data_IF_289455374226
#
_entry.id   IF_289455374226
#
_cell.length_a   1.000
_cell.length_b   1.000
_cell.length_c   1.000
_cell.angle_alpha   90.00
_cell.angle_beta   90.00
_cell.angle_gamma   90.00
#
_symmetry.space_group_name_H-M   'P 1'
#
loop_
_entity.id
_entity.type
_entity.pdbx_description
1 polymer ?
#
# COMPACT_ATOMS: atom_id res chain seq x y z
N UNK A 1 21.21 -62.12 39.93
CA UNK A 1 22.42 -61.13 40.21
C UNK A 1 22.58 -60.19 39.01
N UNK A 2 22.37 -58.79 39.14
CA UNK A 2 22.06 -57.75 38.26
C UNK A 2 23.80 -57.13 38.39
N UNK A 3 24.48 -56.66 37.55
CA UNK A 3 25.45 -55.86 37.48
C UNK A 3 25.26 -54.57 38.24
N UNK A 4 26.65 -54.06 38.84
CA UNK A 4 27.17 -53.18 39.08
C UNK A 4 27.25 -51.79 38.29
N UNK A 5 26.81 -50.27 38.71
CA UNK A 5 26.84 -49.06 38.24
C UNK A 5 28.09 -48.74 38.43
N UNK A 6 28.81 -48.29 36.96
CA UNK A 6 29.93 -47.37 37.07
C UNK A 6 29.77 -46.25 37.42
N UNK A 7 31.08 -45.82 37.90
CA UNK A 7 31.61 -44.80 39.06
C UNK A 7 30.98 -43.38 38.46
N UNK A 8 31.16 -42.15 39.34
CA UNK A 8 31.16 -40.84 39.36
C UNK A 8 32.38 -40.86 39.06
N UNK A 9 32.17 -39.52 37.79
CA UNK A 9 33.53 -38.79 37.12
C UNK A 9 33.26 -37.34 37.76
N UNK A 10 33.65 -36.65 38.82
CA UNK A 10 33.64 -35.06 38.72
C UNK A 10 33.92 -34.42 37.62
N UNK A 11 32.48 -33.56 36.70
CA UNK A 11 32.64 -32.50 36.04
C UNK A 11 33.13 -30.96 36.78
N UNK A 12 34.29 -31.05 37.03
CA UNK A 12 34.41 -29.66 37.09
C UNK A 12 33.86 -28.40 36.26
N UNK A 13 33.81 -27.46 37.08
CA UNK A 13 33.33 -26.14 36.39
C UNK A 13 34.28 -25.44 35.77
N UNK A 14 33.81 -25.38 34.19
CA UNK A 14 34.65 -24.40 33.46
C UNK A 14 33.51 -23.28 32.82
N UNK A 15 33.49 -22.21 33.62
CA UNK A 15 32.48 -21.31 33.49
C UNK A 15 32.99 -20.38 32.34
N UNK A 16 33.23 -20.46 30.95
CA UNK A 16 33.80 -19.84 30.23
C UNK A 16 32.86 -18.88 29.58
N UNK A 17 33.21 -17.64 30.03
CA UNK A 17 32.79 -16.45 28.92
C UNK A 17 32.24 -16.35 27.71
N UNK A 18 31.21 -17.13 27.49
CA UNK A 18 30.45 -16.66 26.19
C UNK A 18 30.35 -15.43 25.68
N UNK A 19 31.64 -14.68 25.28
CA UNK A 19 31.58 -13.58 24.56
C UNK A 19 31.28 -13.37 22.96
N UNK A 20 29.99 -13.21 23.08
CA UNK A 20 29.43 -13.08 21.75
C UNK A 20 30.01 -11.99 20.96
N UNK A 21 30.46 -12.92 19.92
CA UNK A 21 31.72 -11.95 18.90
C UNK A 21 30.76 -11.22 18.12
N UNK A 22 30.34 -10.15 17.33
CA UNK A 22 29.65 -9.95 16.29
C UNK A 22 30.46 -9.83 14.69
N UNK A 23 30.49 -11.14 14.74
CA UNK A 23 30.99 -11.70 13.50
C UNK A 23 30.26 -11.00 12.17
N UNK A 24 29.98 -9.50 12.04
CA UNK A 24 29.78 -9.04 10.75
C UNK A 24 30.34 -9.73 9.95
N UNK A 25 30.01 -10.83 9.06
CA UNK A 25 30.24 -10.77 7.56
C UNK A 25 30.16 -10.10 7.09
N UNK A 26 31.56 -9.15 6.24
CA UNK A 26 32.02 -8.01 5.50
C UNK A 26 31.51 -8.99 4.34
N UNK A 27 29.93 -9.20 3.87
CA UNK A 27 29.45 -9.78 2.21
C UNK A 27 30.42 -8.49 1.73
N UNK A 28 31.25 -8.88 0.42
CA UNK A 28 31.74 -8.00 -0.44
C UNK A 28 30.81 -7.02 -1.17
N UNK A 29 30.21 -5.97 -0.62
CA UNK A 29 30.09 -4.92 -1.42
C UNK A 29 30.85 -3.68 -1.72
N UNK A 30 31.43 -4.22 -2.99
CA UNK A 30 32.24 -3.06 -3.66
C UNK A 30 31.88 -1.40 -3.53
N UNK A 31 33.27 -1.27 -2.89
CA UNK A 31 33.37 0.32 -2.85
C UNK A 31 32.68 1.15 -2.33
N UNK A 32 31.24 0.84 -2.45
CA UNK A 32 30.40 2.33 -1.51
C UNK A 32 30.86 2.80 -0.21
N UNK A 33 30.84 3.69 -0.26
CA UNK A 33 31.09 4.79 1.46
C UNK A 33 30.04 4.06 2.28
N UNK A 34 29.79 3.96 3.48
CA UNK A 34 28.97 3.59 4.52
C UNK A 34 27.91 4.58 4.46
N UNK A 35 28.20 5.98 4.53
CA UNK A 35 27.45 7.35 4.56
C UNK A 35 26.53 6.87 3.33
N UNK A 36 27.05 6.56 2.07
CA UNK A 36 26.14 6.64 1.00
C UNK A 36 25.05 5.55 1.38
N UNK A 37 25.45 4.59 1.56
CA UNK A 37 24.34 3.15 2.01
C UNK A 37 23.65 3.84 2.99
N UNK A 38 23.79 4.81 4.09
CA UNK A 38 23.20 5.07 5.39
C UNK A 38 21.74 6.08 4.74
N UNK A 39 22.09 7.39 3.34
CA UNK A 39 21.49 7.88 2.56
C UNK A 39 20.65 6.86 1.80
N UNK A 40 21.13 6.08 1.16
CA UNK A 40 20.68 5.09 0.55
C UNK A 40 18.94 4.43 1.54
N UNK A 41 19.29 4.13 2.58
CA UNK A 41 18.60 3.29 3.44
C UNK A 41 17.10 4.25 4.04
N UNK A 42 17.70 5.40 4.18
CA UNK A 42 16.60 6.04 4.16
C UNK A 42 15.74 6.59 3.23
N UNK A 43 16.63 6.38 1.98
CA UNK A 43 15.48 7.06 0.77
C UNK A 43 14.91 5.69 0.21
N UNK A 44 15.14 4.33 0.44
CA UNK A 44 14.46 3.48 0.33
C UNK A 44 13.17 3.26 1.13
N UNK A 45 13.34 3.32 2.70
CA UNK A 45 12.88 2.97 3.78
C UNK A 45 10.89 3.20 3.61
N UNK A 46 10.55 4.80 2.97
CA UNK A 46 9.04 4.78 2.81
C UNK A 46 8.74 3.57 1.66
N UNK A 47 9.33 3.24 1.15
CA UNK A 47 8.32 2.27 -0.10
C UNK A 47 8.19 3.30 -1.44
N UNK A 48 9.25 3.73 -1.79
CA UNK A 48 9.41 5.36 -3.04
C UNK A 48 8.00 4.72 -4.01
N UNK A 49 7.93 3.39 -4.51
CA UNK A 49 6.93 3.22 -5.25
C UNK A 49 5.33 3.69 -5.08
N UNK A 50 5.12 2.61 -4.17
CA UNK A 50 3.68 3.13 -3.51
C UNK A 50 3.52 4.47 -3.32
N UNK A 51 4.40 5.74 -2.68
CA UNK A 51 4.67 7.42 -2.57
C UNK A 51 4.40 7.74 -3.92
N UNK A 52 4.89 6.97 -5.02
CA UNK A 52 5.40 7.66 -6.45
C UNK A 52 3.64 8.02 -6.61
N UNK A 53 3.17 7.04 -6.63
CA UNK A 53 1.82 6.48 -6.76
C UNK A 53 0.68 7.00 -6.73
N UNK A 54 0.63 7.35 -5.51
CA UNK A 54 -0.57 8.20 -4.54
C UNK A 54 0.08 9.53 -5.17
N UNK A 55 1.35 10.49 -4.84
CA UNK A 55 1.37 11.50 -5.55
C UNK A 55 1.15 11.58 -6.91
N UNK A 56 1.31 11.18 -7.58
CA UNK A 56 0.58 11.31 -9.48
C UNK A 56 -1.05 11.43 -9.36
N UNK A 57 -1.77 10.04 -8.51
CA UNK A 57 -3.08 10.12 -8.67
C UNK A 57 -3.92 11.26 -7.42
N UNK A 58 -2.59 11.95 -6.84
CA UNK A 58 -3.12 12.87 -6.28
C UNK A 58 -3.08 14.18 -6.77
N UNK A 59 -1.89 14.61 -7.98
CA UNK A 59 -2.07 15.62 -9.04
C UNK A 59 -2.30 15.33 -10.02
N UNK A 60 -3.16 13.97 -10.46
CA UNK A 60 -4.17 13.85 -11.78
C UNK A 60 -5.59 14.88 -10.67
N UNK A 61 -5.65 14.01 -9.64
CA UNK A 61 -7.25 14.68 -9.21
C UNK A 61 -7.26 16.14 -8.91
N UNK A 62 -5.98 16.20 -8.90
CA UNK A 62 -5.99 18.28 -8.78
C UNK A 62 -6.43 18.53 -10.10
N UNK A 63 -5.59 18.33 -10.58
CA UNK A 63 -6.03 18.75 -12.29
C UNK A 63 -7.70 18.65 -12.63
N UNK A 64 -8.11 17.70 -12.57
CA UNK A 64 -9.31 17.25 -12.71
C UNK A 64 -10.12 18.20 -11.53
N UNK A 65 -9.87 18.40 -10.31
CA UNK A 65 -10.85 19.20 -9.22
C UNK A 65 -10.91 20.50 -9.83
N UNK A 66 -9.03 21.18 -10.08
CA UNK A 66 -9.13 22.08 -10.53
C UNK A 66 -9.41 22.74 -11.99
N UNK A 67 -9.86 21.56 -12.60
CA UNK A 67 -10.33 21.97 -14.14
C UNK A 67 -8.89 22.73 -15.03
N UNK A 68 -7.90 22.12 -14.69
CA UNK A 68 -6.55 22.50 -15.20
C UNK A 68 -5.78 22.55 -14.06
N UNK A 69 -5.15 23.68 -14.14
CA UNK A 69 -3.75 23.52 -13.06
C UNK A 69 -4.08 24.74 -12.09
N UNK A 70 -4.02 23.95 -10.62
CA UNK A 70 -4.62 24.43 -9.42
C UNK A 70 -3.20 25.91 -8.97
N UNK A 71 -2.47 25.93 -9.30
CA UNK A 71 -1.08 27.06 -9.44
C UNK A 71 0.13 26.11 -8.66
N UNK A 72 1.12 26.72 -8.81
CA UNK A 72 2.27 25.91 -8.39
C UNK A 72 2.52 25.82 -6.48
N UNK A 73 1.72 27.08 -6.32
CA UNK A 73 1.78 27.32 -4.35
C UNK A 73 0.94 25.90 -4.09
N UNK A 74 -0.54 25.78 -4.95
CA UNK A 74 -1.38 24.76 -4.17
C UNK A 74 -0.80 23.30 -4.41
N UNK A 75 -0.27 23.32 -5.78
CA UNK A 75 0.16 21.82 -6.10
C UNK A 75 1.64 21.34 -4.88
N UNK A 76 2.37 22.21 -4.52
CA UNK A 76 3.26 21.86 -3.64
C UNK A 76 3.01 21.25 -2.18
N UNK A 77 1.88 22.24 -1.77
CA UNK A 77 1.31 22.06 -0.76
C UNK A 77 0.44 20.97 -0.45
N UNK A 78 -0.62 20.62 -1.64
CA UNK A 78 -1.21 19.33 -1.55
C UNK A 78 -0.51 18.09 -1.61
N UNK A 79 0.44 18.22 -2.48
CA UNK A 79 1.53 17.15 -3.08
C UNK A 79 2.20 16.89 -1.48
N UNK A 80 2.99 18.09 -0.88
CA UNK A 80 3.70 18.16 0.20
C UNK A 80 2.80 17.41 1.69
N UNK A 81 1.56 17.63 1.53
CA UNK A 81 0.73 16.80 2.50
C UNK A 81 0.62 15.61 2.32
N UNK A 82 0.40 14.90 1.10
CA UNK A 82 0.12 13.93 1.00
C UNK A 82 1.44 13.08 1.40
N UNK A 83 2.82 13.76 0.49
CA UNK A 83 4.03 13.09 0.78
C UNK A 83 4.39 12.57 2.57
N UNK A 84 4.22 13.85 3.03
CA UNK A 84 4.38 13.45 4.50
C UNK A 84 3.57 12.64 5.09
N UNK A 85 2.50 12.16 4.99
CA UNK A 85 1.18 11.26 5.32
C UNK A 85 2.22 9.94 4.68
N UNK A 86 2.39 9.52 3.74
CA UNK A 86 2.34 8.39 2.85
C UNK A 86 4.18 8.39 3.30
N UNK A 87 4.96 9.24 3.90
CA UNK A 87 6.21 9.06 5.07
C UNK A 87 6.07 8.28 5.74
N UNK A 88 5.10 9.10 6.90
CA UNK A 88 4.71 8.66 7.91
C UNK A 88 4.31 6.87 7.57
N UNK A 89 3.01 6.41 7.05
CA UNK A 89 2.76 5.08 6.62
C UNK A 89 3.96 4.64 6.22
N UNK A 90 5.04 4.79 5.53
CA UNK A 90 5.65 4.05 4.93
C UNK A 90 6.85 3.40 6.09
N UNK A 91 7.57 4.83 6.90
CA UNK A 91 8.30 4.24 8.00
C UNK A 91 7.78 3.71 9.04
N UNK A 92 6.22 3.51 9.11
CA UNK A 92 5.59 3.08 10.75
C UNK A 92 5.44 1.24 10.01
N UNK A 93 5.18 0.91 8.85
CA UNK A 93 5.38 -0.04 7.94
C UNK A 93 6.53 -0.98 8.40
N UNK A 94 7.84 0.12 7.89
CA UNK A 94 9.04 -0.79 7.88
C UNK A 94 9.42 -0.94 10.00
N UNK A 95 8.70 0.20 10.78
CA UNK A 95 9.31 -0.39 12.17
C UNK A 95 8.69 -1.06 12.62
N UNK A 96 7.53 -1.71 11.80
CA UNK A 96 6.35 -2.87 12.29
C UNK A 96 6.95 -4.24 11.76
N UNK A 97 7.70 -4.01 10.72
CA UNK A 97 7.98 -4.82 10.17
C UNK A 97 9.34 -5.91 10.96
N UNK A 98 10.17 -4.91 11.18
CA UNK A 98 11.66 -5.10 11.62
C UNK A 98 11.84 -6.24 11.98
N UNK A 99 11.33 -6.78 13.24
CA UNK A 99 11.62 -7.88 13.39
C UNK A 99 11.94 -9.01 12.78
N UNK A 100 10.32 -9.26 12.12
CA UNK A 100 10.25 -10.74 11.01
C UNK A 100 11.13 -10.20 9.89
N UNK A 101 11.05 -8.80 9.34
CA UNK A 101 12.82 -8.99 8.37
C UNK A 101 13.59 -9.05 8.40
N UNK A 102 14.28 -8.89 9.78
CA UNK A 102 15.48 -9.35 10.35
C UNK A 102 15.93 -11.08 10.10
N UNK A 103 14.96 -11.82 10.22
CA UNK A 103 14.87 -13.39 9.77
C UNK A 103 14.43 -13.78 8.37
N UNK A 104 13.60 -12.77 7.54
CA UNK A 104 13.37 -13.14 5.95
C UNK A 104 13.81 -11.85 5.24
N UNK A 105 14.57 -11.01 5.84
CA UNK A 105 14.57 -9.94 4.59
C UNK A 105 15.66 -9.25 5.24
N UNK A 106 16.79 -9.73 5.71
CA UNK A 106 18.01 -9.54 6.70
C UNK A 106 18.71 -8.21 5.69
N UNK A 107 18.59 -7.56 4.56
CA UNK A 107 19.05 -6.72 3.86
C UNK A 107 18.34 -5.66 3.72
N UNK A 108 16.81 -5.23 4.13
CA UNK A 108 16.22 -4.24 4.39
C UNK A 108 16.81 -3.36 5.77
N UNK A 109 16.75 -2.14 5.19
CA UNK A 109 17.49 -0.70 5.97
C UNK A 109 17.57 -1.42 7.41
N UNK A 110 16.38 -1.47 7.85
CA UNK A 110 16.67 -1.34 9.29
C UNK A 110 17.16 -3.14 9.86
N UNK A 111 16.94 -4.05 9.45
CA UNK A 111 17.50 -5.09 9.88
C UNK A 111 19.23 -4.83 9.60
N UNK A 112 19.35 -4.42 8.50
CA UNK A 112 20.73 -4.40 7.79
C UNK A 112 21.76 -3.29 8.90
N UNK A 113 20.97 -2.71 9.71
CA UNK A 113 21.60 -1.70 10.52
C UNK A 113 22.07 -0.20 9.87
N UNK A 114 21.45 -0.02 8.95
CA UNK A 114 21.76 1.11 7.58
C UNK A 114 20.67 2.39 8.30
N UNK A 115 19.41 1.60 8.97
CA UNK A 115 18.44 2.74 9.61
C UNK A 115 18.24 2.18 10.89
N UNK A 116 18.90 3.59 11.94
CA UNK A 116 18.19 3.05 13.39
C UNK A 116 16.28 2.97 13.97
N UNK A 117 15.82 2.36 14.53
CA UNK A 117 14.76 2.35 15.03
C UNK A 117 14.34 3.83 15.24
N UNK A 118 15.09 4.51 16.36
CA UNK A 118 14.81 5.87 16.29
C UNK A 118 15.21 6.88 14.90
N UNK A 119 16.02 6.42 14.16
CA UNK A 119 15.49 7.15 12.76
C UNK A 119 14.36 6.83 12.48
N UNK A 120 13.95 5.62 11.89
CA UNK A 120 12.89 5.24 11.83
C UNK A 120 11.36 6.07 12.40
N UNK A 121 11.66 6.56 13.59
CA UNK A 121 10.82 6.76 14.44
C UNK A 121 10.78 8.56 13.72
N UNK A 122 11.89 9.36 13.64
CA UNK A 122 12.06 10.36 13.26
C UNK A 122 11.61 10.87 12.05
N UNK A 123 11.83 9.84 10.94
CA UNK A 123 11.29 10.00 9.68
C UNK A 123 9.61 9.84 9.76
N UNK A 124 8.90 9.36 10.61
CA UNK A 124 7.60 9.14 11.09
C UNK A 124 7.06 10.75 11.47
N UNK A 125 7.84 11.20 12.57
CA UNK A 125 7.37 12.08 13.26
C UNK A 125 7.69 13.52 11.94
N UNK A 126 8.74 13.44 11.22
CA UNK A 126 8.55 14.55 10.35
C UNK A 126 7.71 14.63 9.24
N UNK A 127 7.40 13.46 8.53
CA UNK A 127 6.19 13.09 7.68
C UNK A 127 5.34 13.72 8.54
N UNK A 128 4.62 13.51 9.68
CA UNK A 128 3.04 13.50 10.40
C UNK A 128 3.86 15.14 10.51
N UNK A 129 4.38 15.96 11.05
CA UNK A 129 4.48 17.30 11.10
C UNK A 129 4.13 17.81 9.77
N UNK A 130 5.03 17.33 8.76
CA UNK A 130 4.66 18.23 6.97
C UNK A 130 3.50 17.85 6.92
N UNK A 131 2.49 16.20 7.05
CA UNK A 131 1.35 16.30 6.74
C UNK A 131 0.83 17.19 6.99
N UNK A 132 0.44 17.29 8.46
CA UNK A 132 -0.09 18.28 8.94
C UNK A 132 -0.07 20.24 9.36
N UNK A 133 1.26 20.22 9.30
CA UNK A 133 1.22 21.82 8.26
C UNK A 133 0.82 21.80 6.82
N UNK A 134 1.23 21.25 6.01
CA UNK A 134 0.60 21.66 4.89
C UNK A 134 -1.13 21.26 4.79
N UNK A 135 -1.46 20.29 5.00
CA UNK A 135 -3.20 20.24 5.41
C UNK A 135 -3.76 21.54 5.67
N UNK A 136 -3.03 21.74 7.13
CA UNK A 136 -3.92 22.91 7.88
C UNK A 136 -3.85 24.27 6.99
N UNK A 137 -2.79 24.61 5.93
CA UNK A 137 -3.14 25.29 5.25
C UNK A 137 -4.49 25.65 4.38
N UNK A 138 -4.77 24.67 3.97
CA UNK A 138 -6.48 24.03 3.21
C UNK A 138 -7.36 24.67 4.24
N UNK A 139 -7.02 24.46 5.44
CA UNK A 139 -8.23 24.48 6.63
C UNK A 139 -8.28 23.39 7.30
N UNK A 140 -9.45 23.43 8.43
CA UNK A 140 -9.55 22.12 8.74
C UNK A 140 -10.03 20.59 8.92
N UNK A 141 -11.09 21.07 7.30
CA UNK A 141 -11.63 19.77 6.70
C UNK A 141 -10.46 18.97 5.88
N UNK A 142 -9.72 19.93 5.11
CA UNK A 142 -8.83 19.50 4.29
C UNK A 142 -7.61 18.22 5.37
N UNK A 143 -7.23 19.01 6.53
CA UNK A 143 -6.32 18.50 7.76
C UNK A 143 -7.36 17.15 8.32
N UNK A 144 -8.50 17.21 8.37
CA UNK A 144 -9.20 16.13 9.24
C UNK A 144 -9.27 14.58 8.14
N UNK A 145 -9.61 14.77 6.54
CA UNK A 145 -9.71 14.43 5.35
C UNK A 145 -8.12 13.48 5.64
N UNK A 146 -6.86 14.52 5.47
CA UNK A 146 -5.47 14.14 5.01
C UNK A 146 -5.19 13.03 6.46
N UNK A 147 -5.64 13.48 7.34
CA UNK A 147 -5.10 13.08 8.76
C UNK A 147 -5.75 11.27 8.99
N UNK A 148 -7.22 11.33 8.05
CA UNK A 148 -8.02 10.05 8.31
C UNK A 148 -7.08 9.45 7.51
N UNK A 149 -6.94 9.86 6.01
CA UNK A 149 -6.11 8.86 5.44
C UNK A 149 -5.07 8.28 5.70
N UNK A 150 -4.18 9.18 6.54
CA UNK A 150 -2.89 8.92 6.88
C UNK A 150 -3.15 8.01 8.06
N UNK A 151 -3.82 8.07 9.09
CA UNK A 151 -4.29 7.15 10.27
C UNK A 151 -4.62 5.58 9.51
N UNK A 152 -5.59 6.45 9.10
CA UNK A 152 -5.73 4.36 8.28
C UNK A 152 -4.78 3.79 7.57
N UNK A 153 -4.34 4.76 7.07
CA UNK A 153 -2.72 4.04 6.70
C UNK A 153 -1.71 3.22 7.14
N UNK A 154 -1.64 3.92 8.88
CA UNK A 154 -0.89 3.84 9.89
C UNK A 154 -1.45 2.06 10.88
N UNK A 155 -2.96 2.79 10.75
CA UNK A 155 -3.90 1.49 11.17
C UNK A 155 -3.49 0.17 10.15
N UNK A 156 -3.22 0.41 9.29
CA UNK A 156 -3.36 -1.02 8.30
C UNK A 156 -2.14 -1.58 8.56
N UNK A 157 -1.29 -0.94 9.03
CA UNK A 157 0.62 -1.56 8.77
C UNK A 157 0.84 -2.21 10.45
N UNK A 158 -0.17 -1.60 11.15
CA UNK A 158 -0.02 -2.17 12.92
C UNK A 158 -0.87 -3.31 13.10
N UNK A 159 -2.58 -3.01 12.94
CA UNK A 159 -3.21 -4.19 12.89
C UNK A 159 -4.23 -5.06 11.83
N UNK A 160 -4.15 -4.53 10.72
CA UNK A 160 -4.89 -5.18 9.49
C UNK A 160 -4.17 -5.95 8.55
N UNK A 161 -2.69 -5.79 7.98
CA UNK A 161 -1.97 -6.53 7.04
C UNK A 161 -2.03 -7.77 7.34
N UNK A 162 -1.54 -8.30 8.05
CA UNK A 162 -2.08 -9.80 8.61
C UNK A 162 -3.27 -10.60 8.88
N UNK A 163 -4.31 -9.84 8.79
CA UNK A 163 -5.37 -10.10 9.01
C UNK A 163 -6.89 -10.74 7.88
N UNK A 164 -7.70 -10.85 7.89
CA UNK A 164 -8.60 -11.57 7.04
C UNK A 164 -9.51 -9.61 6.67
N UNK A 165 -9.43 -9.09 7.47
CA UNK A 165 -9.50 -7.80 7.45
C UNK A 165 -8.37 -6.25 7.12
N UNK A 166 -7.51 -6.96 6.09
CA UNK A 166 -6.84 -6.59 5.65
C UNK A 166 -7.26 -5.26 4.34
N UNK A 167 -8.64 -5.39 4.15
CA UNK A 167 -9.20 -5.10 2.73
C UNK A 167 -9.95 -3.44 3.64
N UNK A 168 -10.35 -3.20 4.85
CA UNK A 168 -10.88 -2.77 5.22
C UNK A 168 -10.18 -0.92 5.58
N UNK A 169 -8.80 -1.05 5.64
CA UNK A 169 -8.56 0.30 5.75
C UNK A 169 -8.20 1.08 4.22
N UNK A 170 -8.24 -0.23 3.13
CA UNK A 170 -8.05 0.26 1.86
C UNK A 170 -9.32 1.04 1.25
N UNK A 171 -10.63 0.14 1.71
CA UNK A 171 -11.97 0.43 1.08
C UNK A 171 -12.12 2.25 2.08
N UNK A 172 -11.42 2.71 2.79
CA UNK A 172 -11.62 4.16 3.77
C UNK A 172 -10.12 5.30 3.03
N UNK A 173 -9.30 4.53 2.37
CA UNK A 173 -8.00 5.57 2.44
C UNK A 173 -8.52 5.52 0.76
N UNK A 174 -8.77 4.73 -0.55
CA UNK A 174 -8.39 5.09 -1.46
C UNK A 174 -9.42 5.28 -2.38
N UNK A 175 -11.22 6.16 -1.61
CA UNK A 175 -11.96 6.81 -2.10
C UNK A 175 -11.75 7.91 -1.70
N UNK A 176 -11.30 8.29 0.09
CA UNK A 176 -10.81 9.04 0.45
C UNK A 176 -10.20 10.35 -0.16
N UNK A 177 -8.92 9.49 -1.08
CA UNK A 177 -8.15 10.29 -1.67
C UNK A 177 -8.64 11.64 -2.69
N UNK A 178 -9.74 11.20 -3.42
CA UNK A 178 -10.26 12.18 -4.43
C UNK A 178 -11.17 12.97 -3.37
N UNK A 179 -11.79 12.54 -2.92
CA UNK A 179 -12.78 13.81 -1.79
C UNK A 179 -11.71 14.47 -1.34
N UNK A 180 -10.60 13.79 -0.44
CA UNK A 180 -9.87 14.70 0.09
C UNK A 180 -9.50 15.90 -1.21
N UNK A 181 -8.99 16.09 -2.33
CA UNK A 181 -8.75 16.38 -3.03
C UNK A 181 -9.81 17.81 -3.66
N UNK A 182 -11.16 16.88 -3.56
CA UNK A 182 -12.19 17.89 -3.91
C UNK A 182 -12.56 18.93 -2.73
N UNK A 183 -12.51 18.50 -1.78
CA UNK A 183 -12.51 19.09 -0.11
C UNK A 183 -11.80 20.20 -0.30
N UNK A 184 -10.43 19.88 -0.48
CA UNK A 184 -9.37 20.98 -0.60
C UNK A 184 -9.64 22.00 -1.70
N UNK A 185 -9.92 21.83 -2.71
CA UNK A 185 -9.93 22.97 -4.05
C UNK A 185 -11.04 23.35 -3.90
N UNK A 186 -12.33 23.23 -3.17
CA UNK A 186 -13.49 23.94 -3.19
C UNK A 186 -14.54 23.22 -3.54
N UNK A 187 -14.66 22.29 -4.01
CA UNK A 187 -15.71 21.71 -4.51
C UNK A 187 -15.98 20.28 -4.39
N UNK A 188 -16.60 19.40 -3.18
CA UNK A 188 -17.26 18.27 -2.84
C UNK A 188 -18.81 18.48 -3.85
N UNK A 189 -18.76 17.55 -4.74
CA UNK A 189 -19.96 17.10 -5.65
C UNK A 189 -20.17 16.25 -4.99
N UNK A 190 -21.88 15.59 -4.63
CA UNK A 190 -22.12 14.38 -4.31
C UNK A 190 -22.28 13.42 -4.88
N UNK A 191 -22.12 13.48 -6.16
CA UNK A 191 -21.77 12.22 -7.18
C UNK A 191 -20.16 11.76 -6.88
N UNK A 192 -19.85 12.48 -6.19
CA UNK A 192 -18.14 11.79 -6.06
C UNK A 192 -18.34 10.77 -4.77
N UNK A 193 -19.49 11.00 -3.73
CA UNK A 193 -19.79 9.86 -2.76
C UNK A 193 -20.21 8.27 -3.40
N UNK A 194 -20.35 8.33 -4.38
CA UNK A 194 -20.83 7.08 -5.31
C UNK A 194 -19.56 6.58 -5.52
N UNK A 195 -18.16 7.05 -5.06
CA UNK A 195 -16.95 6.23 -5.54
C UNK A 195 -16.97 5.53 -4.08
N UNK A 196 -17.48 5.35 -3.30
CA UNK A 196 -17.24 4.59 -2.25
C UNK A 196 -18.46 3.41 -2.92
N UNK A 197 -19.40 2.71 -2.67
CA UNK A 197 -19.98 1.43 -3.38
C UNK A 197 -19.30 1.00 -4.30
N UNK A 198 -18.90 1.96 -5.73
CA UNK A 198 -17.95 1.58 -6.53
C UNK A 198 -16.77 1.37 -6.28
N UNK A 199 -16.16 1.98 -5.50
CA UNK A 199 -14.49 1.89 -5.10
C UNK A 199 -14.21 0.67 -4.24
N UNK A 200 -14.92 0.13 -3.49
CA UNK A 200 -15.57 -0.56 -2.34
C UNK A 200 -15.03 -1.89 -3.27
N UNK A 201 -16.20 -2.25 -4.29
CA UNK A 201 -15.61 -3.72 -5.29
C UNK A 201 -14.19 -3.76 -6.06
N UNK A 202 -14.12 -2.34 -5.92
CA UNK A 202 -11.97 -2.44 -6.83
C UNK A 202 -11.10 -2.48 -6.00
N UNK A 203 -11.73 -1.84 -4.14
CA UNK A 203 -10.57 -1.98 -3.49
C UNK A 203 -10.30 -3.30 -3.44
N UNK A 204 -11.58 -3.99 -2.76
CA UNK A 204 -11.00 -5.50 -2.88
C UNK A 204 -10.63 -6.48 -3.68
N UNK A 205 -11.14 -6.45 -4.70
CA UNK A 205 -10.15 -6.55 -6.03
C UNK A 205 -8.29 -6.44 -5.97
N UNK A 206 -8.20 -5.13 -5.79
CA UNK A 206 -6.97 -5.06 -5.40
C UNK A 206 -5.99 -5.27 -4.15
N UNK A 207 -6.77 -5.36 -3.07
CA UNK A 207 -6.33 -5.88 -2.00
C UNK A 207 -6.26 -7.99 -2.24
N UNK A 208 -7.03 -8.33 -2.61
CA UNK A 208 -7.04 -9.74 -3.29
C UNK A 208 -5.56 -9.47 -4.61
N UNK A 209 -5.75 -9.18 -5.53
CA UNK A 209 -5.01 -8.97 -6.25
C UNK A 209 -3.30 -8.83 -5.91
N UNK A 210 -3.17 -8.12 -5.09
CA UNK A 210 -1.43 -7.62 -3.86
C UNK A 210 -1.49 -8.82 -3.08
N UNK A 211 -2.19 -9.72 -3.15
CA UNK A 211 -1.66 -10.62 -2.03
C UNK A 211 -1.39 -11.66 -2.63
N UNK A 212 -2.29 -12.09 -4.35
CA UNK A 212 -1.98 -13.27 -4.50
C UNK A 212 -0.92 -14.09 -4.56
N UNK A 213 0.17 -13.50 -5.35
CA UNK A 213 1.78 -13.88 -5.36
C UNK A 213 1.80 -14.53 -4.32
N UNK A 214 2.04 -13.77 -2.87
CA UNK A 214 2.35 -14.48 -1.84
C UNK A 214 1.28 -15.35 -0.41
N UNK A 215 0.11 -15.86 -1.56
CA UNK A 215 -0.78 -16.39 -0.73
C UNK A 215 -0.02 -18.02 -0.30
N UNK A 216 1.22 -18.71 -0.94
CA UNK A 216 1.41 -19.92 -0.27
C UNK A 216 2.46 -19.47 0.78
N UNK A 217 3.23 -18.06 0.34
CA UNK A 217 4.37 -17.87 1.61
C UNK A 217 3.81 -17.50 2.80
N UNK A 218 1.96 -16.95 2.60
CA UNK A 218 1.86 -16.50 4.02
C UNK A 218 0.44 -17.21 4.33
N UNK A 219 0.81 -18.85 3.81
CA UNK A 219 -0.22 -19.41 4.48
C UNK A 219 1.09 -20.27 5.22
N UNK A 220 1.61 -20.69 4.61
CA UNK A 220 2.91 -20.56 5.77
C UNK A 220 3.54 -20.40 6.74
N UNK A 221 3.61 -19.03 6.95
CA UNK A 221 4.09 -18.37 7.90
C UNK A 221 2.94 -17.94 8.89
N UNK A 222 1.30 -18.52 8.45
CA UNK A 222 0.65 -18.81 9.40
C UNK A 222 -0.64 -17.05 9.46
N UNK A 223 -0.27 -16.37 8.18
CA UNK A 223 -0.58 -15.02 7.79
C UNK A 223 -2.05 -15.34 7.47
N UNK A 224 -2.99 -14.92 7.72
CA UNK A 224 -4.53 -15.27 7.25
C UNK A 224 -4.91 -13.93 6.86
N UNK A 225 -4.91 -13.52 5.33
CA UNK A 225 -5.42 -12.01 4.49
C UNK A 225 -6.27 -13.02 3.92
N UNK A 226 -7.71 -12.27 3.21
CA UNK A 226 -9.21 -12.91 2.44
C UNK A 226 -8.24 -13.87 1.51
N UNK A 227 -7.21 -13.40 0.49
CA UNK A 227 -6.33 -13.90 -0.49
C UNK A 227 -5.73 -15.51 -0.24
N UNK A 228 -5.43 -15.79 1.36
CA UNK A 228 -4.93 -17.04 1.55
C UNK A 228 -6.46 -17.67 2.10
N UNK A 229 -7.25 -16.96 2.81
CA UNK A 229 -8.39 -17.55 3.45
C UNK A 229 -9.07 -18.64 2.20
N UNK A 230 -9.39 -17.88 0.95
CA UNK A 230 -9.70 -18.34 -0.68
C UNK A 230 -9.19 -18.84 -0.92
N UNK A 231 -7.46 -19.04 -0.93
CA UNK A 231 -6.86 -19.91 -1.40
C UNK A 231 -6.56 -19.01 -2.97
N UNK A 232 -5.41 -19.30 -3.38
CA UNK A 232 -4.98 -18.41 -4.92
C UNK A 232 -6.04 -18.69 -6.10
N UNK A 233 -6.53 -19.60 -6.09
CA UNK A 233 -8.02 -19.86 -7.67
C UNK A 233 -8.80 -19.22 -7.28
N UNK A 234 -9.41 -19.63 -6.21
CA UNK A 234 -11.16 -18.81 -5.32
C UNK A 234 -10.17 -16.99 -5.85
N UNK A 235 -9.57 -16.56 -4.94
CA UNK A 235 -9.01 -15.72 -5.11
C UNK A 235 -8.66 -14.27 -6.06
N UNK A 236 -8.15 -15.31 -7.24
CA UNK A 236 -8.13 -14.62 -8.10
C UNK A 236 -9.65 -14.36 -8.78
N UNK A 237 -10.25 -15.38 -8.90
CA UNK A 237 -11.97 -15.31 -9.50
C UNK A 237 -12.95 -14.35 -9.03
N UNK A 238 -12.79 -14.21 -7.20
CA UNK A 238 -12.75 -12.97 -6.73
C UNK A 238 -12.46 -12.04 -6.96
N UNK A 239 -11.24 -11.63 -7.16
CA UNK A 239 -10.82 -9.99 -7.80
C UNK A 239 -11.47 -9.87 -9.18
N UNK A 240 -11.74 -10.47 -10.05
CA UNK A 240 -11.81 -10.11 -11.49
C UNK A 240 -13.30 -10.18 -10.95
N UNK A 241 -14.04 -10.83 -10.27
CA UNK A 241 -15.77 -11.08 -9.87
C UNK A 241 -15.75 -9.55 -9.27
N UNK A 242 -15.12 -8.89 -8.32
CA UNK A 242 -15.30 -7.77 -7.52
C UNK A 242 -14.94 -6.76 -8.77
N UNK A 243 -13.89 -6.77 -9.58
CA UNK A 243 -14.17 -5.53 -10.35
C UNK A 243 -14.63 -5.40 -11.22
N UNK A 244 -15.17 -6.59 -11.99
CA UNK A 244 -16.48 -6.80 -12.88
C UNK A 244 -17.42 -6.15 -11.71
N UNK A 245 -17.96 -6.45 -10.61
CA UNK A 245 -19.07 -6.04 -9.89
C UNK A 245 -18.75 -3.96 -9.97
N UNK A 246 -17.39 -3.50 -9.92
CA UNK A 246 -17.13 -2.01 -9.66
C UNK A 246 -17.19 -1.21 -10.66
N UNK A 247 -16.74 -2.20 -12.15
CA UNK A 247 -17.33 -1.67 -13.62
C UNK A 247 -19.14 -1.70 -13.92
N UNK A 248 -19.20 -2.57 -14.06
CA UNK A 248 -20.98 -2.17 -13.69
C UNK A 248 -21.64 -1.68 -12.78
N UNK A 249 -21.87 -1.25 -11.48
CA UNK A 249 -21.99 -0.29 -10.82
C UNK A 249 -21.80 1.20 -11.34
N UNK A 250 -20.60 1.24 -11.64
CA UNK A 250 -20.06 2.54 -12.26
C UNK A 250 -20.43 3.04 -13.67
N UNK A 251 -20.75 1.97 -14.37
CA UNK A 251 -21.47 2.19 -15.53
C UNK A 251 -22.94 2.30 -15.22
N UNK A 252 -23.56 1.63 -14.28
CA UNK A 252 -24.74 1.59 -14.11
C UNK A 252 -25.65 3.39 -13.66
N UNK A 253 -24.32 3.21 -12.87
CA UNK A 253 -25.04 4.91 -11.56
C UNK A 253 -24.23 6.25 -12.51
N UNK A 254 -23.60 5.49 -13.38
CA UNK A 254 -23.44 7.17 -14.48
C UNK A 254 -24.07 8.13 -14.77
N UNK A 255 -25.22 7.41 -15.58
CA UNK A 255 -26.21 8.17 -16.24
C UNK A 255 -27.57 8.84 -14.94
N UNK A 256 -27.33 8.64 -13.48
CA UNK A 256 -27.95 9.26 -13.19
C UNK A 256 -26.65 10.26 -12.28
N UNK A 257 -25.67 10.20 -12.09
CA UNK A 257 -24.79 10.84 -11.31
C UNK A 257 -23.75 11.47 -11.76
N UNK A 258 -23.79 12.04 -13.17
CA UNK A 258 -23.15 12.71 -14.20
C UNK A 258 -23.80 13.20 -15.69
N UNK A 259 -23.27 14.58 -15.88
CA UNK A 259 -23.89 14.70 -17.65
C UNK A 259 -22.99 14.14 -18.50
N UNK A 260 -22.21 13.36 -18.32
CA UNK A 260 -20.63 12.50 -19.13
C UNK A 260 -20.53 11.29 -19.01
N UNK A 261 -21.97 10.48 -19.24
CA UNK A 261 -21.99 8.76 -18.75
C UNK A 261 -20.96 8.43 -19.40
N UNK A 262 -20.70 8.75 -21.17
CA UNK A 262 -19.81 7.58 -22.17
C UNK A 262 -18.72 7.69 -22.04
N UNK A 263 -17.68 8.87 -20.64
CA UNK A 263 -16.59 8.81 -20.32
C UNK A 263 -16.38 7.41 -19.30
N UNK A 264 -17.69 7.25 -18.48
CA UNK A 264 -17.77 6.04 -17.19
C UNK A 264 -17.93 4.71 -18.20
N UNK A 265 -18.36 4.63 -19.19
CA UNK A 265 -18.36 3.56 -19.59
C UNK A 265 -17.57 3.04 -20.25
N UNK A 266 -16.77 4.01 -21.23
CA UNK A 266 -15.40 4.16 -21.97
C UNK A 266 -14.23 3.52 -20.59
N UNK A 267 -14.40 4.31 -20.08
CA UNK A 267 -13.72 3.35 -18.57
C UNK A 267 -14.09 1.75 -17.87
N UNK A 268 -15.44 1.53 -17.72
CA UNK A 268 -15.92 0.12 -17.69
C UNK A 268 -15.30 -0.80 -18.52
N UNK A 269 -15.55 -0.48 -19.69
CA UNK A 269 -14.98 -1.07 -21.22
C UNK A 269 -13.61 -1.14 -21.22
N UNK A 270 -12.88 -0.57 -21.07
CA UNK A 270 -11.67 -1.03 -20.49
C UNK A 270 -11.26 -1.55 -19.19
N UNK A 271 -11.41 -1.28 -18.32
CA UNK A 271 -11.56 -2.37 -16.97
C UNK A 271 -11.61 -3.43 -17.31
N UNK A 272 -12.81 -3.80 -18.41
CA UNK A 272 -13.31 -5.44 -18.53
C UNK A 272 -12.53 -5.68 -19.17
N UNK A 273 -11.80 -5.34 -20.62
CA UNK A 273 -10.54 -5.76 -21.47
C UNK A 273 -9.45 -5.71 -20.49
N UNK A 274 -9.28 -5.17 -19.87
CA UNK A 274 -7.85 -5.71 -18.51
C UNK A 274 -7.93 -6.93 -17.65
N UNK A 275 -9.53 -6.90 -17.23
CA UNK A 275 -9.87 -8.63 -16.42
C UNK A 275 -9.91 -9.53 -17.64
N UNK A 276 -10.85 -9.40 -18.58
CA UNK A 276 -10.38 -10.17 -20.19
C UNK A 276 -8.87 -10.97 -20.33
N UNK A 277 -7.98 -9.90 -20.71
CA UNK A 277 -6.59 -10.12 -20.60
C UNK A 277 -5.84 -10.65 -19.64
N UNK A 278 -6.06 -10.31 -18.23
CA UNK A 278 -5.21 -10.98 -17.46
C UNK A 278 -5.94 -12.58 -17.17
N UNK A 279 -7.29 -12.99 -17.51
CA UNK A 279 -7.72 -13.86 -17.80
C UNK A 279 -6.97 -15.05 -18.83
N UNK A 280 -6.95 -14.42 -19.90
CA UNK A 280 -6.46 -14.93 -20.95
C UNK A 280 -4.75 -15.47 -20.73
N UNK A 281 -4.20 -14.64 -19.88
CA UNK A 281 -2.26 -14.92 -19.18
C UNK A 281 -3.32 -15.76 -18.53
N UNK A 282 -3.78 -16.38 -17.87
CA UNK A 282 -4.07 -17.05 -17.08
C UNK A 282 -4.24 -18.44 -17.44
N UNK A 283 -5.39 -18.51 -18.18
CA UNK A 283 -5.60 -19.69 -18.96
C UNK A 283 -3.90 -20.22 -20.07
N UNK A 284 -3.28 -19.44 -20.22
CA UNK A 284 -2.47 -19.85 -20.53
C UNK A 284 -0.75 -20.18 -20.00
N UNK A 285 -0.96 -19.31 -19.33
CA UNK A 285 0.26 -19.63 -17.75
C UNK A 285 -0.92 -18.95 -16.61
N UNK A 286 -0.90 -20.17 -15.75
CA UNK A 286 -1.05 -19.39 -14.59
C UNK A 286 -0.25 -18.37 -13.44
N UNK A 287 1.04 -18.71 -13.84
CA UNK A 287 2.27 -18.00 -12.53
C UNK A 287 2.24 -16.89 -13.44
N UNK A 288 2.44 -16.46 -15.13
CA UNK A 288 2.33 -15.22 -15.11
C UNK A 288 1.06 -14.53 -15.08
N UNK A 289 -0.16 -15.18 -15.10
CA UNK A 289 -1.55 -14.39 -15.09
C UNK A 289 -1.51 -14.19 -13.60
N UNK A 290 -0.95 -14.79 -12.58
CA UNK A 290 -0.89 -14.47 -10.75
C UNK A 290 -0.04 -12.99 -10.70
N UNK A 291 1.15 -13.21 -11.53
CA UNK A 291 1.99 -11.65 -11.46
C UNK A 291 1.05 -10.69 -11.85
N UNK A 292 0.25 -11.16 -12.94
CA UNK A 292 0.20 -9.73 -14.07
C UNK A 292 -1.32 -9.61 -13.41
N UNK A 293 -1.78 -10.65 -11.96
CA UNK A 293 -3.45 -9.80 -11.83
C UNK A 293 -3.42 -8.60 -11.37
N UNK A 294 -2.30 -8.35 -10.05
CA UNK A 294 -2.28 -6.82 -9.37
C UNK A 294 -2.16 -5.82 -10.74
N UNK A 295 -1.08 -5.73 -11.59
CA UNK A 295 -0.71 -4.50 -12.58
C UNK A 295 -2.55 -4.58 -13.33
N UNK A 296 -3.33 -5.69 -13.67
CA UNK A 296 -4.30 -5.65 -14.27
C UNK A 296 -5.52 -4.94 -13.74
N UNK A 297 -5.33 -5.52 -12.71
CA UNK A 297 -6.69 -4.80 -11.61
C UNK A 297 -6.06 -3.12 -10.91
N UNK A 298 -4.91 -3.27 -10.77
CA UNK A 298 -5.11 -1.86 -10.73
C UNK A 298 -5.11 -0.91 -11.65
N UNK A 299 -4.70 -1.04 -12.77
CA UNK A 299 -4.47 -0.33 -13.66
C UNK A 299 -6.13 0.03 -13.94
N UNK A 300 -6.89 -1.47 -14.25
CA UNK A 300 -8.30 -1.06 -14.38
C UNK A 300 -9.61 -0.02 -13.07
N UNK A 301 -8.69 -0.39 -12.45
CA UNK A 301 -9.40 0.51 -11.02
C UNK A 301 -8.95 2.15 -11.03
N UNK A 302 -7.72 2.26 -11.47
CA UNK A 302 -7.52 3.57 -12.07
C UNK A 302 -8.10 4.20 -12.81
N UNK A 303 -8.01 3.30 -13.65
CA UNK A 303 -9.01 3.94 -15.77
C UNK A 303 -10.73 4.30 -14.74
N UNK A 304 -11.45 2.88 -14.10
CA UNK A 304 -12.50 3.58 -13.69
C UNK A 304 -12.56 4.62 -12.47
N UNK A 305 -11.58 4.77 -11.54
CA UNK A 305 -11.78 6.36 -10.55
C UNK A 305 -11.23 7.49 -11.94
N UNK A 306 -10.49 7.66 -12.77
CA UNK A 306 -9.86 8.76 -13.64
C UNK A 306 -10.92 8.70 -14.55
N UNK A 307 -11.61 8.04 -14.99
CA UNK A 307 -13.03 7.79 -15.60
C UNK A 307 -14.55 8.69 -15.17
N UNK A 308 -14.57 7.56 -14.00
CA UNK A 308 -15.66 8.56 -12.92
C UNK A 308 -15.23 10.54 -12.43
N UNK A 309 -14.12 10.35 -12.19
CA UNK A 309 -13.84 11.58 -11.88
C UNK A 309 -13.78 12.63 -12.97
N UNK A 310 -13.09 12.45 -14.21
CA UNK A 310 -13.32 13.37 -15.29
C UNK A 310 -15.09 13.43 -15.84
N UNK A 311 -16.04 12.35 -15.70
CA UNK A 311 -17.12 12.48 -15.95
C UNK A 311 -17.68 13.71 -15.13
N UNK A 312 -17.23 13.62 -13.55
CA UNK A 312 -17.59 14.43 -12.83
C UNK A 312 -17.42 15.81 -12.71
N UNK A 313 -15.68 16.58 -13.52
CA UNK A 313 -15.34 17.58 -13.88
C UNK A 313 -15.84 18.06 -14.57
N UNK A 314 -16.54 17.35 -15.62
CA UNK A 314 -17.02 17.98 -16.91
C UNK A 314 -16.04 18.33 -18.38
N UNK A 315 -14.96 17.65 -17.94
CA UNK A 315 -13.68 17.39 -19.02
C UNK A 315 -14.11 15.94 -20.36
#
# INVERSE_FOLDING_TARGET
>A
MPPSPPGNASATSNAGNCRMQPGLKDGNHSGTPRWMRVIHGYLVLPHAVPIIVVLVATFAFALLASRGWPGTGVTLRLLGAMFGGQLAIGAVNELVDAPLDAVAKPDKPIPAGLVSLNGARLVTGAGLVLMVVLSLTFGPTSFLLCALGTATGIAYSIWFKRSIWSWIPYLVALPLLPIWVWATLGSVDTGLLAIYPVGAAAVIAIQIAQSLPDVEADRASGVRTLAVALGAERARITAWVALLLAALLAAGLAPWLTDHPVRVWIAALIALALVILNAAITWTDVKRGTMACFPCVASAAVVLGVGWAAALAGW
#
